data_IF_338068820292
#
_entry.id   IF_338068820292
#
_cell.length_a   1.000
_cell.length_b   1.000
_cell.length_c   1.000
_cell.angle_alpha   90.00
_cell.angle_beta   90.00
_cell.angle_gamma   90.00
#
_symmetry.space_group_name_H-M   'P 1'
#
loop_
_entity.id
_entity.type
_entity.pdbx_description
1 polymer ?
#
# COMPACT_ATOMS: atom_id res chain seq x y z
N UNK A 1 16.06 18.13 1.59
CA UNK A 1 15.23 16.86 2.54
C UNK A 1 16.32 16.23 3.05
N UNK A 2 16.04 15.47 3.75
CA UNK A 2 16.87 14.60 4.58
C UNK A 2 16.88 13.53 4.39
N UNK A 3 17.74 12.28 4.78
CA UNK A 3 17.11 10.86 4.38
C UNK A 3 16.30 10.74 5.28
N UNK A 4 16.22 10.64 6.35
CA UNK A 4 15.24 10.41 7.17
C UNK A 4 13.55 10.64 6.50
N UNK A 5 13.31 12.21 5.90
CA UNK A 5 12.41 12.08 5.28
C UNK A 5 12.04 11.07 4.07
N UNK A 6 13.50 11.41 3.78
CA UNK A 6 12.91 10.27 2.21
C UNK A 6 12.36 9.17 2.67
N UNK A 7 12.94 8.10 3.66
CA UNK A 7 12.72 7.14 3.79
C UNK A 7 11.17 6.75 4.48
N UNK A 8 11.12 7.52 5.09
CA UNK A 8 9.73 7.73 5.71
C UNK A 8 8.16 8.34 4.48
N UNK A 9 8.87 9.09 3.12
CA UNK A 9 8.02 8.90 2.53
C UNK A 9 7.68 7.97 1.78
N UNK A 10 8.88 7.04 1.48
CA UNK A 10 8.66 5.57 1.00
C UNK A 10 8.18 4.60 1.43
N UNK A 11 8.39 4.77 2.34
CA UNK A 11 7.37 4.08 3.54
C UNK A 11 6.09 3.89 3.54
N UNK A 12 5.31 4.99 3.73
CA UNK A 12 4.44 5.77 3.85
C UNK A 12 3.45 5.25 2.11
N UNK A 13 4.08 5.52 1.55
CA UNK A 13 3.55 5.11 0.06
C UNK A 13 3.43 3.60 -0.35
N UNK A 14 4.19 2.77 0.07
CA UNK A 14 4.18 1.26 0.32
C UNK A 14 3.20 0.91 1.44
N UNK A 15 2.95 1.48 2.07
CA UNK A 15 2.00 1.32 3.00
C UNK A 15 0.49 1.46 2.44
N UNK A 16 0.73 2.75 1.73
CA UNK A 16 -0.93 2.91 1.29
C UNK A 16 -1.52 2.18 0.17
N UNK A 17 -0.14 2.28 -0.87
CA UNK A 17 -0.64 1.18 -2.18
C UNK A 17 -0.48 -0.04 -1.63
N UNK A 18 0.54 -0.63 -1.13
CA UNK A 18 0.76 -2.10 -1.02
C UNK A 18 -0.80 -2.57 0.02
N UNK A 19 -1.85 -1.74 0.70
CA UNK A 19 -2.62 -1.78 1.12
C UNK A 19 -4.14 -1.97 0.35
N UNK A 20 -3.89 -0.92 -0.53
CA UNK A 20 -4.97 -0.78 -1.91
C UNK A 20 -4.79 -1.65 -2.50
N UNK A 21 -3.58 -2.13 -2.89
CA UNK A 21 -3.82 -3.57 -4.04
C UNK A 21 -3.81 -4.53 -3.09
N UNK A 22 -3.95 -4.86 -2.10
CA UNK A 22 -4.15 -5.91 -1.21
C UNK A 22 -5.45 -5.91 -1.15
N UNK A 23 -6.05 -5.07 -0.99
CA UNK A 23 -7.57 -5.13 -1.09
C UNK A 23 -8.53 -5.12 -2.07
N UNK A 24 -8.03 -5.01 -3.09
CA UNK A 24 -8.49 -4.99 -4.79
C UNK A 24 -7.89 -6.73 -5.09
N UNK A 25 -6.53 -7.51 -4.72
CA UNK A 25 -6.56 -8.90 -4.70
C UNK A 25 -7.40 -9.55 -3.77
N UNK A 26 -8.00 -8.96 -3.22
CA UNK A 26 -9.05 -9.77 -1.87
C UNK A 26 -10.44 -9.82 -2.75
N UNK A 27 -10.88 -8.45 -3.07
CA UNK A 27 -12.21 -8.80 -3.57
C UNK A 27 -12.19 -9.52 -4.79
N UNK A 28 -10.79 -9.67 -5.31
CA UNK A 28 -11.22 -10.52 -6.90
C UNK A 28 -10.84 -11.92 -6.65
N UNK A 29 -10.76 -12.35 -5.06
CA UNK A 29 -10.11 -13.49 -4.92
C UNK A 29 -11.85 -14.06 -4.43
N UNK A 30 -12.43 -13.37 -4.13
CA UNK A 30 -13.79 -13.60 -3.36
C UNK A 30 -14.77 -12.58 -3.90
N UNK A 31 -14.94 -13.11 -5.28
CA UNK A 31 -15.78 -11.94 -5.76
C UNK A 31 -17.26 -12.19 -5.29
N UNK A 32 -17.82 -13.59 -4.46
CA UNK A 32 -18.86 -13.62 -3.92
C UNK A 32 -19.24 -13.52 -3.46
N UNK A 33 -19.31 -12.61 -3.05
CA UNK A 33 -19.61 -11.98 -1.55
C UNK A 33 -20.37 -11.77 -1.70
#
# INVERSE_FOLDING_TARGET
MSTGAIVMMVISIVIVWGGLVAAIFNLRRNPEE
#
